data_IF_593707450349
#
_entry.id   IF_593707450349
#
_cell.length_a   1.000
_cell.length_b   1.000
_cell.length_c   1.000
_cell.angle_alpha   90.00
_cell.angle_beta   90.00
_cell.angle_gamma   90.00
#
_symmetry.space_group_name_H-M   'P 1'
#
loop_
_entity.id
_entity.type
_entity.pdbx_description
1 polymer ?
#
# COMPACT_ATOMS: atom_id res chain seq x y z
N UNK A 1 28.67 20.47 -4.69
CA UNK A 1 28.46 19.16 -3.53
C UNK A 1 26.84 18.93 -3.55
N UNK A 2 26.50 17.79 -3.90
CA UNK A 2 24.91 17.70 -3.70
C UNK A 2 24.48 17.65 -2.22
N UNK A 3 24.92 17.75 -1.31
CA UNK A 3 24.62 17.23 0.11
C UNK A 3 24.14 19.50 0.79
N UNK A 4 24.99 20.22 0.28
CA UNK A 4 24.73 21.01 0.72
C UNK A 4 23.95 21.94 0.41
N UNK A 5 22.58 21.81 1.43
CA UNK A 5 21.24 23.60 1.37
C UNK A 5 20.16 22.47 2.11
N UNK A 6 20.25 23.20 3.46
CA UNK A 6 18.71 22.84 3.73
C UNK A 6 18.30 23.98 4.22
N UNK A 7 16.90 24.02 3.70
CA UNK A 7 15.71 25.33 3.79
C UNK A 7 16.13 25.92 2.69
N UNK A 8 15.81 25.78 1.84
CA UNK A 8 15.41 26.86 0.82
C UNK A 8 13.84 26.39 0.91
N UNK A 9 12.56 27.60 1.36
CA UNK A 9 11.52 27.02 0.83
C UNK A 9 10.75 26.18 -0.60
N UNK A 10 9.93 24.82 0.04
CA UNK A 10 9.97 24.07 -0.69
C UNK A 10 9.25 24.14 -1.87
N UNK A 11 9.74 24.21 -3.20
CA UNK A 11 8.47 24.28 -4.15
C UNK A 11 7.24 23.39 -3.64
N UNK A 12 6.18 23.58 -4.18
CA UNK A 12 5.14 22.92 -3.97
C UNK A 12 5.55 21.87 -5.01
N UNK A 13 5.30 20.46 -4.42
CA UNK A 13 6.25 19.24 -5.40
C UNK A 13 5.52 19.03 -6.80
N UNK A 14 3.72 19.60 -6.72
CA UNK A 14 3.30 19.42 -7.77
C UNK A 14 2.15 20.44 -7.47
N UNK A 15 1.79 21.09 -8.94
CA UNK A 15 0.54 21.54 -9.09
C UNK A 15 -1.05 21.12 -9.12
N UNK A 16 -0.53 19.84 -9.82
CA UNK A 16 -1.52 18.58 -10.52
C UNK A 16 -2.73 18.34 -9.34
N UNK A 17 -4.40 17.89 -9.99
CA UNK A 17 -4.63 17.29 -9.08
C UNK A 17 -4.85 16.23 -8.39
N UNK A 18 -5.09 16.44 -7.12
CA UNK A 18 -5.16 14.73 -6.75
C UNK A 18 -6.01 13.13 -7.53
N UNK A 19 -6.49 13.83 -8.23
CA UNK A 19 -7.23 13.43 -9.29
C UNK A 19 -7.89 13.40 -10.15
N UNK A 20 -8.05 12.94 -11.87
CA UNK A 20 -8.62 13.27 -13.07
C UNK A 20 -10.16 13.65 -12.33
N UNK A 21 -11.04 12.71 -11.64
CA UNK A 21 -12.21 12.72 -11.19
C UNK A 21 -12.51 13.91 -10.19
N UNK A 22 -13.37 14.66 -10.18
CA UNK A 22 -13.67 15.27 -8.88
C UNK A 22 -13.75 14.87 -8.22
N UNK A 23 -13.24 15.56 -6.86
CA UNK A 23 -12.60 15.39 -5.28
C UNK A 23 -14.21 16.35 -4.53
N UNK A 24 -14.92 15.62 -3.97
CA UNK A 24 -15.69 16.14 -3.26
C UNK A 24 -15.38 16.81 -2.09
N UNK A 25 -15.82 18.10 -1.75
CA UNK A 25 -15.86 18.66 -0.28
C UNK A 25 -16.19 17.88 0.91
N UNK A 26 -15.45 18.00 2.20
CA UNK A 26 -15.95 17.05 3.60
C UNK A 26 -17.48 17.68 3.79
N UNK A 27 -17.97 19.10 3.76
CA UNK A 27 -19.08 18.99 3.72
C UNK A 27 -20.37 18.89 3.50
N UNK A 28 -19.71 17.84 1.95
CA UNK A 28 -20.93 17.56 1.15
C UNK A 28 -20.72 15.52 1.38
N UNK A 29 -19.95 15.09 2.12
CA UNK A 29 -20.16 13.88 2.25
C UNK A 29 -21.11 13.25 3.34
N UNK A 30 -21.38 12.24 2.91
CA UNK A 30 -22.00 11.47 3.93
C UNK A 30 -21.55 11.35 5.65
N UNK A 31 -22.35 11.50 6.45
CA UNK A 31 -21.78 11.92 7.83
C UNK A 31 -20.28 10.83 8.44
N UNK A 32 -20.78 9.12 8.57
CA UNK A 32 -19.79 8.66 7.97
C UNK A 32 -18.72 8.09 7.58
N UNK A 33 -18.61 9.13 6.30
CA UNK A 33 -17.70 8.71 5.42
C UNK A 33 -16.56 10.22 6.07
N UNK A 34 -17.36 11.01 6.53
CA UNK A 34 -16.77 12.83 6.83
C UNK A 34 -15.96 12.33 8.16
N UNK A 35 -16.78 11.88 9.01
CA UNK A 35 -16.39 11.15 10.12
C UNK A 35 -14.85 10.07 10.40
N UNK A 36 -15.22 8.96 9.37
CA UNK A 36 -13.77 8.33 9.17
C UNK A 36 -12.67 9.73 8.55
N UNK A 37 -12.55 9.71 7.37
CA UNK A 37 -12.14 10.86 6.88
C UNK A 37 -11.46 11.48 8.30
N UNK A 38 -12.13 12.37 8.83
CA UNK A 38 -11.80 13.06 9.83
C UNK A 38 -10.60 12.06 11.46
N UNK A 39 -10.99 10.93 10.99
CA UNK A 39 -10.69 10.43 12.23
C UNK A 39 -9.03 9.72 11.92
N UNK A 40 -9.08 9.61 10.37
CA UNK A 40 -7.73 9.15 9.82
C UNK A 40 -6.68 10.22 9.33
N UNK A 41 -7.23 11.67 9.63
CA UNK A 41 -6.40 12.64 9.81
C UNK A 41 -5.83 13.41 11.07
N UNK A 42 -6.58 13.22 12.51
CA UNK A 42 -6.68 13.15 13.54
C UNK A 42 -4.87 12.11 13.76
N UNK A 43 -5.44 10.92 13.37
CA UNK A 43 -3.96 9.89 13.55
C UNK A 43 -3.16 10.09 12.87
N UNK A 44 -3.31 10.47 11.56
CA UNK A 44 -1.91 10.62 10.48
C UNK A 44 -1.57 11.79 10.53
N UNK A 45 -2.46 13.22 11.08
CA UNK A 45 -1.91 14.72 10.62
C UNK A 45 -1.92 14.84 9.16
N UNK A 46 -2.57 13.89 8.26
CA UNK A 46 -2.99 14.59 7.14
C UNK A 46 -4.03 13.44 6.53
N UNK A 47 -4.69 13.70 5.51
CA UNK A 47 -5.91 12.70 4.66
C UNK A 47 -5.22 12.54 3.45
N UNK A 48 -5.39 11.20 4.03
CA UNK A 48 -4.59 10.08 2.79
C UNK A 48 -5.38 10.72 1.35
N UNK A 49 -4.90 10.62 0.21
CA UNK A 49 -5.35 11.54 -1.00
C UNK A 49 -6.87 10.33 -1.37
N UNK A 50 -6.75 8.67 -1.43
CA UNK A 50 -6.88 7.91 -1.67
C UNK A 50 -8.53 8.15 -1.00
N UNK A 51 -8.59 8.29 0.46
CA UNK A 51 -10.18 9.09 0.87
C UNK A 51 -10.82 9.78 0.08
N UNK A 52 -10.41 10.53 -0.26
CA UNK A 52 -10.80 11.95 -0.83
C UNK A 52 -11.38 11.62 -2.05
N UNK A 53 -10.03 10.58 -3.13
CA UNK A 53 -10.64 10.54 -4.47
C UNK A 53 -11.74 9.65 -4.14
N UNK A 54 -11.68 8.30 -3.37
CA UNK A 54 -12.81 6.91 -3.06
C UNK A 54 -14.14 7.94 -2.82
N UNK A 55 -13.84 9.05 -2.12
CA UNK A 55 -15.45 9.56 -1.54
C UNK A 55 -16.67 10.13 -2.54
N UNK A 56 -16.32 10.56 -3.58
CA UNK A 56 -17.24 10.22 -4.77
C UNK A 56 -17.95 9.43 -5.00
N UNK A 57 -17.56 8.29 -4.56
CA UNK A 57 -18.91 6.72 -4.81
C UNK A 57 -18.52 6.19 -3.50
N UNK A 58 -19.52 6.85 -2.29
CA UNK A 58 -20.05 6.19 -1.15
C UNK A 58 -20.06 5.30 -0.45
N UNK A 59 -21.10 4.56 -1.09
CA UNK A 59 -21.08 2.67 -1.46
C UNK A 59 -19.83 2.16 -1.87
N UNK A 60 -19.20 2.71 -2.61
CA UNK A 60 -18.18 1.73 -2.78
C UNK A 60 -16.93 2.02 -2.13
N UNK A 61 -16.91 3.49 -1.33
CA UNK A 61 -15.52 3.63 -0.36
C UNK A 61 -16.38 2.73 0.58
N UNK A 62 -17.15 2.66 0.95
CA UNK A 62 -17.96 2.26 2.23
C UNK A 62 -17.42 0.59 1.95
N UNK A 63 -17.69 0.10 0.57
CA UNK A 63 -17.18 -1.28 0.50
C UNK A 63 -15.52 -1.94 0.22
N UNK A 64 -15.07 -1.27 -0.15
CA UNK A 64 -13.20 -0.47 -0.30
C UNK A 64 -12.42 -0.99 1.16
N UNK A 65 -12.76 0.11 2.05
CA UNK A 65 -12.19 0.13 3.32
C UNK A 65 -12.57 -0.54 4.16
N UNK A 66 -13.90 -1.77 4.00
CA UNK A 66 -14.42 -2.51 4.96
C UNK A 66 -13.66 -3.86 4.04
N UNK A 67 -13.82 -3.82 2.91
CA UNK A 67 -12.65 -5.18 2.60
C UNK A 67 -10.99 -4.94 2.73
N UNK A 68 -10.63 -3.89 2.82
CA UNK A 68 -9.45 -3.36 2.87
C UNK A 68 -9.01 -3.79 4.75
N UNK A 69 -9.94 -3.09 5.93
CA UNK A 69 -9.32 -3.46 7.09
C UNK A 69 -9.53 -4.59 7.51
N UNK A 70 -10.50 -5.72 6.64
CA UNK A 70 -10.55 -6.56 6.81
C UNK A 70 -9.48 -7.64 6.54
N UNK A 71 -8.71 -7.16 5.47
CA UNK A 71 -7.41 -8.03 5.17
C UNK A 71 -6.37 -7.20 5.65
N UNK A 72 -6.04 -5.98 5.91
CA UNK A 72 -4.78 -5.09 6.49
C UNK A 72 -4.97 -5.12 7.74
N UNK A 73 -5.93 -4.69 8.68
CA UNK A 73 -6.09 -4.48 9.95
C UNK A 73 -6.47 -6.20 10.94
N UNK A 74 -6.22 -7.01 10.33
CA UNK A 74 -6.62 -8.49 10.86
C UNK A 74 -5.59 -8.88 11.91
N UNK A 75 -5.80 -8.86 13.11
CA UNK A 75 -4.49 -9.84 13.97
C UNK A 75 -3.94 -11.46 13.84
N UNK A 76 -2.95 -11.54 13.85
CA UNK A 76 -1.82 -12.92 13.81
C UNK A 76 -2.28 -13.33 12.08
N UNK A 77 -1.76 -14.28 12.19
CA UNK A 77 -0.98 -14.78 10.70
C UNK A 77 -0.16 -14.24 10.76
N UNK A 78 0.28 -13.50 8.82
CA UNK A 78 1.13 -12.39 8.46
C UNK A 78 1.31 -11.15 9.50
N UNK A 79 2.29 -10.77 9.75
CA UNK A 79 2.79 -9.78 10.57
C UNK A 79 2.18 -8.13 9.58
N UNK A 80 1.95 -7.26 9.88
CA UNK A 80 1.49 -5.83 9.70
C UNK A 80 2.56 -5.41 8.32
N UNK A 81 3.84 -5.68 8.80
CA UNK A 81 4.72 -5.31 7.93
C UNK A 81 4.92 -6.23 6.83
N UNK A 82 4.35 -7.61 7.23
CA UNK A 82 4.48 -8.42 5.35
C UNK A 82 3.36 -8.29 5.30
N UNK A 83 2.17 -7.96 5.58
CA UNK A 83 0.90 -7.69 4.75
C UNK A 83 1.15 -6.57 3.20
N UNK A 84 2.01 -5.51 4.20
CA UNK A 84 2.66 -4.07 3.62
C UNK A 84 3.23 -4.33 2.31
N UNK A 85 4.11 -5.67 2.40
CA UNK A 85 5.32 -6.20 1.64
C UNK A 85 4.86 -6.56 0.89
N UNK A 86 3.50 -7.30 0.79
CA UNK A 86 2.61 -8.05 -0.22
C UNK A 86 2.20 -7.12 -1.26
N UNK A 87 1.75 -5.71 -0.87
CA UNK A 87 1.42 -4.16 -1.52
C UNK A 87 2.48 -4.06 -2.19
N UNK A 88 3.28 -3.24 -1.51
CA UNK A 88 4.59 -2.98 -2.08
C UNK A 88 5.26 -3.53 -3.42
N UNK A 89 5.46 -4.91 -3.21
CA UNK A 89 5.96 -5.40 -4.81
C UNK A 89 5.01 -5.88 -5.27
N UNK A 90 3.91 -5.99 -5.30
CA UNK A 90 2.57 -6.22 -6.19
C UNK A 90 2.33 -4.97 -7.16
N UNK A 91 2.56 -3.92 -5.96
CA UNK A 91 2.40 -2.40 -6.72
C UNK A 91 3.32 -2.09 -7.42
N UNK A 92 4.08 -2.53 -7.42
CA UNK A 92 5.38 -2.21 -8.18
C UNK A 92 5.41 -2.52 -9.55
N UNK A 93 4.92 -4.01 -9.58
CA UNK A 93 4.66 -4.97 -10.99
C UNK A 93 3.30 -3.91 -11.52
N UNK A 94 2.62 -3.69 -10.87
CA UNK A 94 1.20 -3.08 -11.75
C UNK A 94 1.58 -1.41 -11.77
N UNK A 95 2.45 -0.66 -11.22
CA UNK A 95 3.11 0.23 -11.91
C UNK A 95 2.42 1.20 -11.06
N UNK A 96 1.79 0.78 -9.93
CA UNK A 96 0.71 2.11 -9.22
C UNK A 96 1.98 2.77 -7.97
N UNK A 97 2.24 4.40 -8.67
CA UNK A 97 2.73 5.24 -7.99
C UNK A 97 2.23 5.48 -6.37
N UNK A 98 0.89 5.22 -6.50
CA UNK A 98 0.30 5.98 -5.25
C UNK A 98 0.65 4.83 -4.41
N UNK A 99 0.08 3.86 -4.99
CA UNK A 99 0.22 2.66 -3.95
C UNK A 99 1.69 2.12 -3.08
N UNK A 100 2.48 2.13 -4.35
CA UNK A 100 4.06 2.42 -4.05
C UNK A 100 4.75 3.03 -2.82
N UNK A 101 4.40 4.46 -3.33
CA UNK A 101 4.51 5.59 -2.39
C UNK A 101 3.86 5.37 -0.74
N UNK A 102 2.66 5.42 -1.00
CA UNK A 102 1.52 5.09 0.69
C UNK A 102 2.09 3.89 1.29
N UNK A 103 1.98 3.04 0.90
CA UNK A 103 2.56 1.85 1.34
C UNK A 103 3.79 1.66 1.81
N UNK A 104 4.53 1.89 0.55
CA UNK A 104 6.18 2.36 1.49
C UNK A 104 6.30 3.05 2.10
N UNK A 105 5.52 3.92 2.37
CA UNK A 105 5.65 4.41 3.75
C UNK A 105 5.57 3.76 5.57
N UNK A 106 4.91 2.94 5.16
CA UNK A 106 4.24 1.98 6.38
C UNK A 106 5.08 0.92 6.14
N UNK A 107 5.60 0.47 5.02
CA UNK A 107 6.69 -0.48 5.24
C UNK A 107 7.58 -0.28 6.11
N UNK A 108 8.13 0.86 5.66
CA UNK A 108 9.58 1.65 6.40
C UNK A 108 8.88 1.72 7.67
N UNK A 109 8.11 2.02 8.53
CA UNK A 109 7.57 2.44 9.66
C UNK A 109 7.64 1.26 10.93
N UNK A 110 6.36 0.03 9.75
CA UNK A 110 6.79 -1.28 10.53
C UNK A 110 7.96 -2.10 10.93
N UNK A 111 8.67 -1.74 9.22
CA UNK A 111 10.60 -2.57 9.31
C UNK A 111 11.03 -1.65 10.31
N UNK A 112 10.88 -0.81 10.64
CA UNK A 112 11.91 0.04 10.95
C UNK A 112 13.78 0.07 10.11
N UNK A 113 12.95 0.02 8.44
CA UNK A 113 14.23 0.46 7.83
C UNK A 113 13.75 1.21 6.37
N UNK A 114 14.42 2.26 6.30
CA UNK A 114 14.64 3.28 5.53
C UNK A 114 14.49 2.89 3.86
N UNK A 115 14.97 1.91 3.70
CA UNK A 115 15.05 1.46 2.31
C UNK A 115 14.68 0.15 2.36
N UNK A 116 13.66 -0.65 2.88
CA UNK A 116 13.39 -1.75 2.42
C UNK A 116 12.24 -1.59 1.39
N UNK A 117 11.02 -0.48 1.09
CA UNK A 117 10.08 0.05 0.23
C UNK A 117 10.92 0.33 -1.11
N UNK A 118 11.99 0.88 -1.43
CA UNK A 118 12.49 0.78 -2.78
C UNK A 118 13.33 -0.31 -2.86
N UNK A 119 13.66 -1.35 -2.15
CA UNK A 119 14.07 -2.73 -2.61
C UNK A 119 12.69 -3.48 -3.25
N UNK A 120 11.54 -3.59 -2.07
CA UNK A 120 10.46 -4.32 -2.33
C UNK A 120 10.25 -4.03 -4.00
N UNK A 121 9.64 -2.26 -3.90
CA UNK A 121 9.12 -1.96 -5.24
C UNK A 121 10.24 -2.33 -6.41
N UNK A 122 11.22 -2.54 -6.12
CA UNK A 122 12.16 -2.91 -7.81
C UNK A 122 12.65 -3.73 -7.81
N UNK A 123 13.09 -4.75 -7.04
CA UNK A 123 13.37 -6.18 -6.83
C UNK A 123 13.50 -7.18 -5.43
N UNK A 124 12.14 -7.28 -5.36
CA UNK A 124 12.27 -7.59 -3.98
C UNK A 124 13.08 -9.15 -3.37
N UNK A 125 13.52 -9.73 -4.46
CA UNK A 125 14.23 -11.06 -4.15
C UNK A 125 16.02 -10.74 -4.15
N UNK A 126 16.02 -9.32 -3.96
CA UNK A 126 17.18 -8.80 -3.75
C UNK A 126 17.23 -8.15 -2.59
N UNK A 127 15.98 -7.95 -1.65
CA UNK A 127 15.59 -6.95 -0.94
C UNK A 127 16.38 -7.69 0.35
N UNK A 128 16.29 -6.97 1.90
CA UNK A 128 17.19 -7.53 3.15
C UNK A 128 16.08 -8.00 3.47
N UNK A 129 15.57 -9.20 3.56
CA UNK A 129 14.44 -9.72 4.19
C UNK A 129 14.66 -11.68 4.13
N UNK A 130 13.74 -12.38 4.80
CA UNK A 130 13.77 -13.66 4.57
C UNK A 130 13.44 -13.96 3.75
N UNK A 131 14.34 -15.81 3.81
CA UNK A 131 13.37 -16.46 2.92
C UNK A 131 12.43 -17.22 2.79
N UNK A 132 11.79 -16.97 3.75
CA UNK A 132 10.28 -16.92 3.85
C UNK A 132 9.35 -15.82 3.29
N UNK A 133 10.09 -14.59 3.55
CA UNK A 133 8.63 -13.51 3.53
C UNK A 133 9.58 -13.52 1.50
N UNK A 134 10.20 -13.91 0.78
CA UNK A 134 10.85 -14.47 -0.50
C UNK A 134 9.54 -14.89 -0.85
N UNK A 135 9.54 -16.39 -0.65
CA UNK A 135 8.65 -17.64 -0.85
C UNK A 135 6.89 -16.96 -1.01
N UNK A 136 6.96 -15.82 0.04
CA UNK A 136 5.32 -15.29 0.55
C UNK A 136 5.33 -14.09 -1.06
N UNK A 137 6.42 -13.60 -1.38
CA UNK A 137 6.12 -12.79 -2.53
C UNK A 137 6.30 -13.03 -3.18
N UNK A 138 6.85 -14.26 -4.03
CA UNK A 138 6.91 -15.00 -5.13
C UNK A 138 5.60 -15.65 -5.35
N UNK A 139 4.17 -16.28 -4.06
CA UNK A 139 3.48 -16.89 -4.53
C UNK A 139 2.62 -14.82 -4.85
N UNK A 140 2.67 -14.25 -4.22
CA UNK A 140 1.75 -13.35 -4.50
C UNK A 140 2.08 -12.71 -5.68
N UNK A 141 3.15 -12.43 -6.02
CA UNK A 141 3.55 -11.77 -7.50
C UNK A 141 3.04 -13.24 -8.70
N UNK A 142 3.07 -14.07 -8.61
CA UNK A 142 2.20 -15.02 -9.25
C UNK A 142 0.75 -14.70 -9.17
N UNK A 143 0.08 -14.78 -8.35
CA UNK A 143 -1.32 -14.35 -8.12
C UNK A 143 -1.66 -13.17 -9.33
N UNK A 144 -0.37 -12.08 -8.52
CA UNK A 144 -1.02 -10.60 -9.32
C UNK A 144 -0.40 -10.85 -11.03
N UNK A 145 0.61 -11.78 -11.17
CA UNK A 145 0.81 -11.75 -12.94
C UNK A 145 0.13 -12.73 -13.51
N UNK A 146 -0.01 -14.03 -12.87
CA UNK A 146 -0.10 -15.15 -13.83
C UNK A 146 -1.08 -16.06 -12.77
N UNK A 147 -2.32 -15.32 -12.64
CA UNK A 147 -3.49 -15.87 -11.41
C UNK A 147 -3.79 -17.32 -11.96
N UNK A 148 -4.01 -17.64 -13.14
CA UNK A 148 -4.62 -18.27 -13.91
C UNK A 148 -3.38 -20.08 -13.61
N UNK A 149 -2.25 -19.95 -13.70
CA UNK A 149 -1.29 -20.95 -13.88
C UNK A 149 -0.89 -21.01 -11.96
N UNK A 150 -1.55 -20.95 -10.90
CA UNK A 150 -1.66 -21.50 -9.65
C UNK A 150 -2.39 -22.43 -9.55
N UNK A 151 -1.81 -23.90 -9.27
CA UNK A 151 -1.96 -24.82 -8.46
C UNK A 151 -1.49 -25.43 -7.32
N UNK A 152 -0.93 -26.79 -7.10
CA UNK A 152 -1.32 -27.30 -5.43
C UNK A 152 0.50 -27.40 -5.71
N UNK A 153 1.25 -27.43 -6.49
CA UNK A 153 3.03 -27.11 -6.09
C UNK A 153 2.98 -25.64 -5.42
N UNK A 154 2.00 -24.27 -5.94
CA UNK A 154 2.54 -23.04 -4.96
C UNK A 154 2.49 -23.51 -3.55
N UNK A 155 1.18 -23.91 -3.18
CA UNK A 155 0.14 -24.10 -1.99
C UNK A 155 1.55 -25.07 -1.02
N UNK A 156 2.17 -26.07 -1.69
CA UNK A 156 3.09 -26.63 -1.14
C UNK A 156 4.37 -26.08 -0.90
N UNK A 157 4.75 -25.52 -2.18
CA UNK A 157 6.09 -24.25 -1.37
C UNK A 157 5.53 -23.53 -0.59
N UNK A 158 4.66 -23.20 -0.32
CA UNK A 158 4.37 -21.93 0.62
C UNK A 158 4.14 -22.91 2.38
N UNK A 159 3.87 -24.08 2.05
CA UNK A 159 3.75 -24.89 3.70
C UNK A 159 5.29 -24.93 3.61
N UNK A 160 6.06 -25.33 2.66
CA UNK A 160 7.41 -25.70 2.84
C UNK A 160 7.91 -24.79 3.70
N UNK A 161 7.43 -23.09 3.76
CA UNK A 161 8.10 -22.47 4.03
C UNK A 161 7.73 -21.86 5.32
N UNK A 162 6.72 -22.74 6.33
CA UNK A 162 5.74 -23.10 7.58
C UNK A 162 4.78 -21.53 7.40
N UNK A 163 3.95 -21.62 6.29
CA UNK A 163 2.83 -20.99 6.02
C UNK A 163 1.81 -21.34 5.95
N UNK A 164 0.71 -21.30 7.04
CA UNK A 164 -0.73 -21.82 6.96
C UNK A 164 -1.34 -21.75 5.69
N UNK A 165 -2.51 -22.26 6.03
CA UNK A 165 -3.66 -21.69 5.08
C UNK A 165 -4.43 -20.48 5.08
N UNK A 166 -4.57 -19.89 6.80
CA UNK A 166 -5.58 -18.58 6.92
C UNK A 166 -4.02 -17.53 6.29
N UNK A 167 -2.36 -18.13 6.25
CA UNK A 167 -1.84 -16.89 5.54
C UNK A 167 -1.42 -17.03 3.95
N UNK A 168 -1.66 -18.60 3.12
CA UNK A 168 -1.67 -18.08 1.94
C UNK A 168 -3.01 -17.08 1.42
N UNK A 169 -3.97 -17.54 2.46
CA UNK A 169 -5.22 -17.18 1.75
C UNK A 169 -5.05 -15.80 1.99
N UNK A 170 -4.31 -15.10 2.98
CA UNK A 170 -4.20 -13.63 3.15
C UNK A 170 -3.12 -13.19 2.08
N UNK A 171 -2.16 -13.65 1.58
CA UNK A 171 -1.33 -13.77 0.70
C UNK A 171 -2.09 -13.26 -0.45
N UNK A 172 -2.88 -14.63 -1.15
CA UNK A 172 -3.46 -14.10 -1.98
C UNK A 172 -4.27 -13.08 -2.66
N UNK A 173 -5.23 -12.93 -1.37
CA UNK A 173 -6.43 -12.18 -1.15
C UNK A 173 -5.86 -10.53 -1.01
N UNK A 174 -5.27 -10.18 -0.19
CA UNK A 174 -4.35 -8.74 -0.43
C UNK A 174 -3.46 -8.80 -1.86
N UNK A 175 -2.70 -9.50 -2.73
CA UNK A 175 -2.73 -9.70 -3.87
C UNK A 175 -3.96 -9.02 -4.40
N UNK A 176 -5.01 -10.07 -4.75
CA UNK A 176 -6.05 -10.05 -5.59
C UNK A 176 -6.86 -7.91 -5.44
N UNK A 177 -6.99 -8.46 -3.82
CA UNK A 177 -7.26 -6.81 -4.03
C UNK A 177 -6.65 -5.27 -4.16
N UNK A 178 -4.73 -5.69 -3.89
CA UNK A 178 -4.39 -4.47 -4.29
C UNK A 178 -4.42 -4.24 -6.19
N UNK A 179 -4.75 -5.58 -6.60
CA UNK A 179 -4.60 -5.63 -8.18
C UNK A 179 -5.56 -4.44 -8.46
N UNK A 180 -7.12 -4.62 -8.05
CA UNK A 180 -7.96 -3.94 -7.77
C UNK A 180 -8.25 -2.41 -7.58
N UNK A 181 -7.01 -2.20 -6.61
CA UNK A 181 -6.72 -0.84 -5.91
C UNK A 181 -5.81 -0.09 -6.52
N UNK A 182 -5.26 -0.90 -7.22
CA UNK A 182 -3.79 0.10 -8.23
C UNK A 182 -4.48 0.13 -9.32
N UNK A 183 -5.63 -0.36 -9.91
CA UNK A 183 -6.28 -0.34 -11.29
C UNK A 183 -7.42 1.24 -10.84
N UNK A 184 -7.59 0.44 -10.26
CA UNK A 184 -8.37 2.37 -9.53
C UNK A 184 -7.05 3.69 -8.98
N UNK A 185 -6.00 3.11 -8.94
CA UNK A 185 -5.27 4.64 -8.82
C UNK A 185 -4.98 5.22 -10.11
N UNK A 186 -4.60 4.32 -10.77
CA UNK A 186 -4.21 4.31 -12.09
C UNK A 186 -5.24 5.21 -13.27
N UNK A 187 -6.65 4.37 -13.07
CA UNK A 187 -7.20 5.00 -13.74
C UNK A 187 -7.82 6.48 -13.54
N UNK A 188 -7.89 6.70 -12.07
CA UNK A 188 -8.16 7.61 -11.53
C UNK A 188 -7.01 9.25 -11.54
N UNK A 189 -5.82 8.42 -12.13
CA UNK A 189 -4.92 9.37 -11.71
C UNK A 189 -4.26 9.90 -10.16
N UNK A 190 -4.72 8.85 -9.47
CA UNK A 190 -4.19 10.01 -7.88
C UNK A 190 -2.92 9.32 -7.18
N UNK A 191 -2.70 10.99 -6.65
CA UNK A 191 -1.96 11.13 -6.62
C UNK A 191 -1.48 10.79 -4.94
N UNK A 192 -0.27 10.17 -4.74
CA UNK A 192 0.30 10.17 -3.45
C UNK A 192 0.33 11.60 -2.59
N UNK A 193 0.06 11.40 -1.19
CA UNK A 193 0.58 12.64 -0.46
C UNK A 193 2.18 12.99 -0.58
N UNK A 194 2.50 14.46 -0.15
CA UNK A 194 3.67 14.82 -0.01
C UNK A 194 4.27 13.97 1.12
N UNK A 195 4.01 14.20 1.90
CA UNK A 195 4.03 13.40 3.66
C UNK A 195 4.74 12.15 3.27
N UNK A 196 4.09 11.34 2.87
CA UNK A 196 4.41 9.83 2.31
C UNK A 196 5.56 9.20 1.88
N UNK A 197 6.12 10.24 0.49
CA UNK A 197 7.89 10.36 0.36
C UNK A 197 8.50 10.51 1.41
N UNK A 198 8.21 10.98 2.49
CA UNK A 198 9.09 11.36 3.77
C UNK A 198 9.06 10.59 5.11
N UNK A 199 8.33 9.81 5.31
CA UNK A 199 7.62 9.11 6.25
C UNK A 199 8.75 8.24 6.56
N UNK A 200 9.29 7.65 7.08
CA UNK A 200 9.88 6.44 7.95
C UNK A 200 11.56 5.99 6.88
N UNK A 201 11.72 7.50 6.16
CA UNK A 201 13.41 7.73 5.63
C UNK A 201 13.77 8.10 6.69
N UNK A 202 14.10 8.64 7.56
CA UNK A 202 14.72 8.84 8.65
C UNK A 202 14.29 8.71 10.00
N UNK A 203 15.26 7.56 10.81
CA UNK A 203 15.39 7.60 11.62
C UNK A 203 15.11 8.78 12.86
N UNK A 204 13.89 8.42 13.72
CA UNK A 204 13.23 9.47 14.86
C UNK A 204 14.61 8.78 15.68
N UNK A 205 15.65 9.97 16.61
CA UNK A 205 16.37 10.49 16.89
C UNK A 205 15.71 10.06 18.51
#
# INVERSE_FOLDING_TARGET
>A
SLFKNPLKKEKPMSTKPISRFPVPELKDLPEDIRERIIAVQEKSGFVPNVFLVLAQRPDEFRAFFAYHDALMEKEGGLTKGEREMIVVATSGLNQCTYCVVAHGAIVRIREKSPHLADQLATNYRKADITPKQIAMLDFAVKVTLSSAEINDADFEEMRKHGFSEDEIWDTGAISAFFALSNRMANLTSMRPNDEFYLLGRIPRK
#
